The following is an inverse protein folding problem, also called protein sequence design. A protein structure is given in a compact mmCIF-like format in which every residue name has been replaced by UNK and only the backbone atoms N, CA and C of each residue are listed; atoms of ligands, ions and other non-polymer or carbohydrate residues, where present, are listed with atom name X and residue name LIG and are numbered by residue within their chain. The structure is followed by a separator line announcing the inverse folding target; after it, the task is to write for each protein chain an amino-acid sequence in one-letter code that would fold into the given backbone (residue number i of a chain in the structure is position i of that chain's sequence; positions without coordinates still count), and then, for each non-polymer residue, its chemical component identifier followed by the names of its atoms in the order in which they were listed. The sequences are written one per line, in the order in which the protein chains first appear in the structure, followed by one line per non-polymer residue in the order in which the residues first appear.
data_IF_397098895036
#
_entry.id   IF_397098895036
#
_cell.length_a   1.000
_cell.length_b   1.000
_cell.length_c   1.000
_cell.angle_alpha   90.00
_cell.angle_beta   90.00
_cell.angle_gamma   90.00
#
_symmetry.space_group_name_H-M   'P 1'
#
loop_
_entity.id
_entity.type
_entity.pdbx_description
1 polymer ?
#
# COMPACT_ATOMS: atom_id res chain seq x y z
N UNK A 1 42.48 -53.86 -40.99
CA UNK A 1 40.86 -53.80 -40.72
C UNK A 1 40.49 -54.57 -39.15
N UNK A 2 39.96 -53.86 -37.86
CA UNK A 2 40.15 -54.43 -37.08
C UNK A 2 38.44 -54.75 -37.13
N UNK A 3 37.56 -55.73 -37.40
CA UNK A 3 36.24 -56.57 -37.03
C UNK A 3 35.95 -56.12 -36.07
N UNK A 4 35.08 -55.17 -35.70
CA UNK A 4 34.29 -54.42 -34.53
C UNK A 4 33.01 -55.68 -34.47
N UNK A 5 33.65 -56.37 -33.49
CA UNK A 5 32.59 -57.76 -32.75
C UNK A 5 31.19 -56.84 -32.74
N UNK A 6 29.94 -57.22 -33.05
CA UNK A 6 28.94 -57.35 -32.97
C UNK A 6 28.21 -57.74 -31.70
N UNK A 7 28.21 -57.02 -30.72
CA UNK A 7 27.57 -57.53 -29.47
C UNK A 7 26.54 -57.83 -29.35
N UNK A 8 26.22 -58.81 -28.68
CA UNK A 8 24.90 -59.56 -28.85
C UNK A 8 23.55 -58.56 -28.17
N UNK A 9 22.46 -58.82 -28.94
CA UNK A 9 21.27 -57.74 -28.75
C UNK A 9 20.79 -58.06 -27.25
N UNK A 10 21.04 -59.19 -26.74
CA UNK A 10 20.73 -59.25 -25.06
C UNK A 10 21.79 -58.31 -23.93
N UNK A 11 22.77 -58.41 -24.06
CA UNK A 11 23.47 -57.43 -23.63
C UNK A 11 23.41 -55.93 -23.28
N UNK A 12 23.20 -55.10 -24.85
CA UNK A 12 22.57 -54.01 -24.85
C UNK A 12 21.17 -53.67 -24.43
N UNK A 13 20.49 -54.83 -24.18
CA UNK A 13 18.93 -54.47 -23.67
C UNK A 13 19.20 -54.45 -22.13
N UNK A 14 19.88 -55.18 -21.92
CA UNK A 14 20.21 -55.05 -20.28
C UNK A 14 21.00 -53.53 -19.59
N UNK A 15 22.12 -53.51 -20.87
CA UNK A 15 22.43 -52.11 -20.33
C UNK A 15 21.42 -51.26 -20.42
N UNK A 16 20.75 -50.79 -20.87
CA UNK A 16 20.00 -49.82 -21.53
C UNK A 16 18.77 -50.03 -20.35
N UNK A 17 18.17 -51.35 -20.03
CA UNK A 17 17.38 -50.97 -18.76
C UNK A 17 18.04 -50.34 -17.31
N UNK A 18 19.27 -50.70 -17.13
CA UNK A 18 19.94 -50.46 -15.68
C UNK A 18 19.91 -48.94 -16.00
N UNK A 19 20.54 -48.53 -17.27
CA UNK A 19 20.53 -46.99 -17.53
C UNK A 19 19.06 -46.42 -17.23
N UNK A 20 18.39 -46.78 -18.07
CA UNK A 20 17.26 -46.14 -17.34
C UNK A 20 16.70 -46.11 -16.10
N UNK A 21 17.13 -47.49 -15.20
CA UNK A 21 16.94 -47.51 -13.89
C UNK A 21 17.88 -46.78 -13.22
N UNK A 22 18.60 -46.33 -13.22
CA UNK A 22 19.21 -45.66 -12.66
C UNK A 22 18.90 -43.83 -12.81
N UNK A 23 18.42 -43.81 -14.16
CA UNK A 23 17.82 -42.06 -14.48
C UNK A 23 16.82 -41.95 -13.47
N UNK A 24 15.46 -42.73 -13.72
CA UNK A 24 14.77 -42.98 -12.67
C UNK A 24 14.77 -42.69 -11.30
N UNK A 25 15.70 -43.48 -10.43
CA UNK A 25 15.93 -43.56 -9.19
C UNK A 25 16.73 -41.57 -9.18
N UNK A 26 17.86 -41.12 -9.95
CA UNK A 26 18.27 -40.04 -10.00
C UNK A 26 16.88 -39.23 -9.83
N UNK A 27 15.82 -39.12 -10.86
CA UNK A 27 15.15 -38.44 -10.69
C UNK A 27 13.95 -37.99 -9.62
N UNK A 28 14.29 -39.56 -9.20
CA UNK A 28 13.19 -39.39 -7.36
C UNK A 28 13.91 -38.67 -6.46
N UNK A 29 14.70 -39.21 -6.69
CA UNK A 29 16.11 -38.62 -5.20
C UNK A 29 15.98 -37.14 -5.00
N UNK A 30 15.93 -36.30 -6.30
CA UNK A 30 16.05 -34.88 -6.69
C UNK A 30 14.67 -34.59 -6.36
N UNK A 31 13.47 -35.25 -6.93
CA UNK A 31 12.24 -34.47 -6.23
C UNK A 31 11.90 -34.29 -5.55
N UNK A 32 12.29 -35.74 -4.48
CA UNK A 32 12.62 -35.94 -2.81
C UNK A 32 13.31 -34.91 -2.39
N UNK A 33 13.85 -34.71 -2.46
CA UNK A 33 15.06 -33.53 -1.94
C UNK A 33 14.23 -31.77 -2.24
N UNK A 34 13.83 -32.07 -3.65
CA UNK A 34 13.06 -30.25 -3.58
C UNK A 34 11.85 -30.67 -2.98
N UNK A 35 11.38 -31.33 -3.27
CA UNK A 35 9.61 -31.72 -1.68
C UNK A 35 10.29 -31.37 -0.63
N UNK A 36 11.44 -32.12 -0.20
CA UNK A 36 11.63 -31.85 1.52
C UNK A 36 12.23 -30.05 1.66
N UNK A 37 12.32 -29.26 0.60
CA UNK A 37 12.97 -28.15 0.80
C UNK A 37 11.68 -26.92 0.13
N UNK A 38 10.69 -27.28 -0.20
CA UNK A 38 9.69 -26.68 -0.49
C UNK A 38 9.49 -26.49 0.73
N UNK A 39 9.39 -24.96 1.34
CA UNK A 39 8.89 -24.73 2.54
C UNK A 39 7.51 -24.06 2.35
N UNK A 40 6.57 -24.48 3.00
CA UNK A 40 5.03 -24.36 2.93
C UNK A 40 5.03 -22.84 2.03
N UNK A 41 4.20 -22.71 1.05
CA UNK A 41 3.66 -21.22 0.52
C UNK A 41 3.63 -20.54 2.15
N UNK A 42 4.20 -19.21 2.49
CA UNK A 42 3.71 -18.52 3.72
C UNK A 42 2.00 -18.00 3.91
N UNK A 43 1.46 -18.45 4.54
CA UNK A 43 0.02 -17.98 4.69
C UNK A 43 0.37 -16.50 5.23
N UNK A 44 1.01 -15.57 5.22
CA UNK A 44 1.20 -14.32 5.86
C UNK A 44 0.82 -13.67 4.54
N UNK A 45 -0.45 -12.85 5.35
CA UNK A 45 -0.89 -11.44 4.63
C UNK A 45 -0.65 -10.43 5.37
N UNK A 46 0.21 -9.86 4.66
CA UNK A 46 1.12 -8.45 4.87
C UNK A 46 -0.48 -7.55 5.96
N UNK A 47 -0.68 -7.43 6.80
CA UNK A 47 -1.47 -5.92 7.17
C UNK A 47 -2.84 -6.95 8.13
N UNK A 48 -2.49 -7.97 7.73
CA UNK A 48 -3.96 -8.50 8.34
C UNK A 48 -3.66 -9.50 10.09
N UNK A 49 -4.64 -8.24 11.11
CA UNK A 49 -4.72 -7.71 12.19
C UNK A 49 -3.64 -7.13 13.00
N UNK A 50 -3.01 -6.47 12.30
CA UNK A 50 -1.65 -5.77 12.35
C UNK A 50 -1.12 -5.01 12.97
N UNK A 51 -2.22 -4.17 13.09
CA UNK A 51 -2.44 -2.52 13.92
C UNK A 51 -4.40 -2.34 14.21
N UNK A 52 -3.88 -1.63 15.69
CA UNK A 52 -5.14 -0.96 16.18
C UNK A 52 -4.86 0.78 16.00
N UNK A 53 -5.76 1.22 15.86
CA UNK A 53 -5.81 2.81 16.27
C UNK A 53 -7.28 3.14 17.09
N UNK A 54 -6.87 3.40 18.03
CA UNK A 54 -8.28 3.75 19.17
C UNK A 54 -8.76 2.60 19.30
N UNK A 55 -8.45 1.63 19.73
CA UNK A 55 -8.91 0.24 19.78
C UNK A 55 -9.77 -0.48 18.29
N UNK A 56 -9.72 0.45 17.32
CA UNK A 56 -10.28 -0.43 16.56
C UNK A 56 -9.00 -0.88 15.45
N UNK A 57 -9.31 -1.77 14.68
CA UNK A 57 -8.70 -3.16 13.51
C UNK A 57 -8.42 -2.54 13.04
N UNK A 58 -7.57 -1.95 11.84
CA UNK A 58 -6.69 -1.40 10.60
C UNK A 58 -7.34 -2.52 9.54
N UNK A 59 -8.52 -1.99 8.90
CA UNK A 59 -8.53 -3.38 7.18
C UNK A 59 -7.28 -3.68 6.63
N UNK A 60 -7.29 -4.77 6.19
CA UNK A 60 -6.18 -5.51 5.77
C UNK A 60 -6.00 -4.70 4.44
N UNK A 61 -7.51 -4.65 3.85
CA UNK A 61 -7.74 -3.13 2.40
C UNK A 61 -6.65 -2.18 2.46
N UNK A 62 -6.57 -1.40 3.45
CA UNK A 62 -5.74 -0.36 3.91
C UNK A 62 -4.25 -0.37 3.44
N UNK A 63 -3.54 -1.58 4.18
CA UNK A 63 -2.51 -1.41 4.03
C UNK A 63 -2.05 -2.56 2.83
N UNK A 64 -2.63 -3.00 2.20
CA UNK A 64 -2.88 -3.29 0.88
C UNK A 64 -2.63 -2.09 -0.19
N UNK A 65 -3.71 -1.06 0.21
CA UNK A 65 -3.68 -0.17 -0.94
C UNK A 65 -2.41 1.21 -0.64
N UNK A 66 -2.13 1.00 0.65
CA UNK A 66 -1.06 1.81 0.78
C UNK A 66 0.34 1.65 0.49
N UNK A 67 0.45 -0.20 0.39
CA UNK A 67 2.00 -0.77 -0.10
C UNK A 67 1.40 -0.07 -1.94
N UNK A 68 0.59 -0.43 -2.48
CA UNK A 68 0.70 0.03 -3.89
C UNK A 68 0.35 1.42 -3.91
N UNK A 69 0.21 2.11 -3.33
CA UNK A 69 0.55 3.91 -3.46
C UNK A 69 2.23 3.52 -2.74
N UNK A 70 2.65 3.06 -2.59
CA UNK A 70 3.95 3.39 -1.46
C UNK A 70 4.81 3.09 -2.57
N UNK A 71 4.99 1.79 -3.30
CA UNK A 71 5.93 1.16 -4.68
C UNK A 71 5.27 1.84 -5.53
N UNK A 72 4.40 2.63 -6.56
CA UNK A 72 4.14 3.25 -7.34
C UNK A 72 4.58 4.30 -7.41
N UNK A 73 4.73 5.69 -6.24
CA UNK A 73 5.34 6.59 -6.23
C UNK A 73 6.79 6.57 -5.69
N UNK A 74 7.54 5.46 -5.80
CA UNK A 74 8.77 4.99 -5.55
C UNK A 74 9.50 3.73 -6.35
N UNK A 75 8.53 3.63 -7.68
CA UNK A 75 8.93 2.48 -8.81
C UNK A 75 10.26 3.38 -9.31
N UNK A 76 11.02 4.09 -9.03
CA UNK A 76 12.43 4.65 -9.53
C UNK A 76 13.53 5.02 -8.93
N UNK A 77 12.92 5.06 -7.26
CA UNK A 77 14.12 4.82 -5.99
C UNK A 77 15.03 4.23 -6.49
N UNK A 78 15.88 4.12 -6.81
CA UNK A 78 16.98 3.00 -6.24
C UNK A 78 17.77 3.08 -5.05
N UNK A 79 17.49 3.44 -3.51
CA UNK A 79 17.94 3.68 -2.68
C UNK A 79 16.88 2.48 -1.68
N UNK A 80 15.38 2.44 -2.13
CA UNK A 80 14.34 1.88 -1.81
C UNK A 80 15.04 0.26 -2.10
N UNK A 81 15.51 0.01 -3.34
CA UNK A 81 16.11 -1.42 -3.91
C UNK A 81 17.13 -1.83 -2.85
N UNK A 82 17.62 -1.12 -2.11
CA UNK A 82 18.89 -1.77 -0.99
C UNK A 82 18.03 -1.63 -0.08
N UNK A 83 16.96 -1.60 0.53
CA UNK A 83 16.52 -1.57 2.13
C UNK A 83 15.85 -3.27 1.65
N UNK A 84 15.80 -3.45 3.05
CA UNK A 84 15.10 -4.98 3.70
C UNK A 84 13.85 -5.01 4.19
N UNK A 85 12.90 -6.23 3.57
CA UNK A 85 11.93 -6.27 3.75
C UNK A 85 10.98 -5.58 4.76
N UNK A 86 12.02 -5.75 6.06
CA UNK A 86 11.27 -4.91 7.10
C UNK A 86 11.09 -3.56 7.03
N UNK A 87 12.55 -3.12 6.67
CA UNK A 87 12.59 -1.49 6.56
C UNK A 87 11.77 -0.82 5.49
N UNK A 88 11.15 -1.66 4.37
CA UNK A 88 9.83 -1.39 3.47
C UNK A 88 8.62 -1.81 4.25
N UNK A 89 8.75 -2.38 5.28
CA UNK A 89 6.63 -2.52 5.58
C UNK A 89 7.09 -1.78 6.99
N UNK A 90 8.27 -1.27 7.48
CA UNK A 90 7.75 -0.08 8.74
C UNK A 90 7.86 1.26 7.93
N UNK A 91 7.97 1.70 6.91
CA UNK A 91 7.82 2.64 5.41
C UNK A 91 6.29 2.72 5.15
N UNK A 92 6.06 1.55 4.94
CA UNK A 92 4.13 1.91 4.41
C UNK A 92 3.75 1.18 5.57
N UNK A 93 4.23 0.88 6.84
CA UNK A 93 3.23 1.20 8.32
C UNK A 93 2.97 2.51 8.42
N UNK A 94 4.44 3.11 8.50
CA UNK A 94 3.95 4.90 8.74
C UNK A 94 3.17 5.34 7.63
N UNK A 95 2.81 5.35 6.69
CA UNK A 95 1.67 5.47 5.66
C UNK A 95 0.24 5.27 6.01
N UNK A 96 0.29 3.74 5.81
CA UNK A 96 -0.83 3.57 6.71
C UNK A 96 -1.26 4.42 7.94
N UNK A 97 -0.49 4.07 8.91
CA UNK A 97 -0.75 5.33 10.34
C UNK A 97 -1.32 6.71 9.96
N UNK A 98 -0.33 7.47 9.12
CA UNK A 98 -0.70 8.72 9.18
C UNK A 98 -2.25 8.38 7.70
N UNK A 99 -2.59 7.45 7.09
CA UNK A 99 -3.86 7.78 6.18
C UNK A 99 -4.99 7.01 7.14
N UNK A 100 -4.57 6.32 8.03
CA UNK A 100 -5.77 5.87 9.17
C UNK A 100 -6.14 7.22 9.91
N UNK A 101 -5.30 7.65 10.79
CA UNK A 101 -5.45 9.04 11.40
C UNK A 101 -5.98 10.58 10.69
N UNK A 102 -5.50 10.34 9.74
CA UNK A 102 -6.33 11.61 8.48
C UNK A 102 -7.85 11.68 8.30
N UNK A 103 -7.87 9.87 7.60
CA UNK A 103 -8.93 9.94 7.25
C UNK A 103 -10.30 9.46 8.72
N UNK A 104 -9.37 9.22 9.70
CA UNK A 104 -10.71 9.57 11.47
C UNK A 104 -10.89 10.74 11.68
N UNK A 105 -9.59 11.70 11.23
CA UNK A 105 -9.55 13.37 11.80
C UNK A 105 -11.06 13.50 10.73
N UNK A 106 -11.11 13.33 9.49
CA UNK A 106 -12.01 13.40 8.24
C UNK A 106 -13.60 13.17 8.48
N UNK A 107 -14.00 11.76 8.72
CA UNK A 107 -14.92 11.26 9.24
C UNK A 107 -15.11 11.29 10.53
N UNK A 108 -14.81 11.80 11.28
CA UNK A 108 -15.13 11.49 12.82
C UNK A 108 -14.95 12.80 13.85
N UNK A 109 -13.89 13.26 13.32
CA UNK A 109 -13.59 14.50 14.19
C UNK A 109 -13.06 16.06 13.74
N UNK A 110 -13.46 15.96 12.08
CA UNK A 110 -14.18 17.47 11.81
C UNK A 110 -14.85 18.32 12.10
N UNK A 111 -15.89 17.44 12.73
CA UNK A 111 -17.27 18.34 12.70
C UNK A 111 -18.25 18.45 11.55
N UNK A 112 -17.62 18.07 10.54
CA UNK A 112 -17.96 18.36 9.05
C UNK A 112 -18.81 16.44 9.17
N UNK A 113 -19.78 16.93 8.03
CA UNK A 113 -20.81 15.57 7.77
C UNK A 113 -21.04 15.84 6.03
N UNK A 114 -21.34 14.79 5.21
CA UNK A 114 -21.73 14.74 3.73
C UNK A 114 -22.90 13.84 3.40
N UNK A 115 -23.70 14.91 2.97
CA UNK A 115 -24.77 13.88 2.76
C UNK A 115 -24.64 13.25 1.01
N UNK A 116 -25.96 11.87 0.96
CA UNK A 116 -25.73 11.13 0.01
C UNK A 116 -25.87 12.11 -1.19
N UNK A 117 -26.70 12.73 -1.14
CA UNK A 117 -26.86 13.61 -2.40
C UNK A 117 -26.10 14.61 -2.94
N UNK A 118 -24.99 14.78 -1.97
CA UNK A 118 -23.71 15.92 -2.10
C UNK A 118 -23.04 15.21 -2.69
N UNK A 119 -22.55 13.87 -2.24
CA UNK A 119 -22.17 12.45 -2.94
C UNK A 119 -22.19 12.24 -4.39
N UNK A 120 -24.12 12.31 -4.60
CA UNK A 120 -24.30 11.67 -6.27
C UNK A 120 -24.09 12.78 -7.10
N UNK A 121 -24.52 14.21 -6.10
CA UNK A 121 -24.24 15.42 -7.11
C UNK A 121 -23.07 15.99 -7.78
N UNK A 122 -22.00 15.47 -6.53
CA UNK A 122 -20.50 15.81 -7.43
C UNK A 122 -19.90 14.66 -8.09
N UNK A 123 -20.22 13.64 -7.63
CA UNK A 123 -19.66 12.43 -8.18
C UNK A 123 -20.42 12.46 -10.07
N UNK A 124 -21.61 13.13 -10.04
CA UNK A 124 -22.52 13.09 -11.14
C UNK A 124 -22.06 14.13 -11.97
N UNK A 125 -21.67 15.00 -11.68
CA UNK A 125 -21.40 16.68 -12.12
C UNK A 125 -19.53 16.29 -12.67
N UNK A 126 -18.55 15.76 -11.99
CA UNK A 126 -17.54 16.43 -12.11
C UNK A 126 -16.46 14.83 -12.24
N UNK A 127 -16.86 13.62 -11.80
CA UNK A 127 -16.26 12.16 -11.70
C UNK A 127 -16.57 11.46 -12.98
N UNK A 128 -18.07 11.20 -12.70
CA UNK A 128 -18.26 10.41 -13.84
C UNK A 128 -18.47 11.19 -15.08
N UNK A 129 -18.14 12.12 -15.89
CA UNK A 129 -18.00 12.41 -17.19
C UNK A 129 -16.66 12.02 -17.37
N UNK A 130 -15.50 12.75 -16.22
CA UNK A 130 -14.25 12.22 -16.84
C UNK A 130 -14.20 11.07 -17.31
N UNK A 131 -14.12 10.21 -16.52
CA UNK A 131 -14.42 8.53 -16.51
C UNK A 131 -15.22 7.96 -17.78
N UNK A 132 -16.13 8.50 -18.42
CA UNK A 132 -16.95 8.57 -19.76
C UNK A 132 -15.84 9.19 -21.14
N UNK A 133 -15.45 10.57 -20.66
CA UNK A 133 -14.70 10.96 -21.78
C UNK A 133 -13.47 10.83 -22.00
N UNK A 134 -12.76 10.22 -21.21
CA UNK A 134 -11.19 9.74 -21.79
C UNK A 134 -11.21 8.41 -22.98
N UNK A 135 -12.78 8.12 -23.31
CA UNK A 135 -12.26 7.18 -24.47
C UNK A 135 -13.20 5.85 -24.62
N UNK A 136 -14.50 6.03 -23.74
CA UNK A 136 -15.50 4.58 -23.93
C UNK A 136 -17.16 5.45 -24.25
N UNK A 137 -17.19 4.62 -25.41
CA UNK A 137 -19.13 4.04 -25.20
C UNK A 137 -18.95 3.51 -24.29
N UNK A 138 -19.64 3.68 -22.85
CA UNK A 138 -19.56 2.76 -21.75
C UNK A 138 -18.50 1.15 -22.11
N UNK A 139 -17.51 1.56 -22.71
CA UNK A 139 -16.41 0.60 -22.63
C UNK A 139 -16.35 -0.17 -21.60
N UNK A 140 -16.97 -1.06 -20.83
CA UNK A 140 -16.83 -2.24 -19.91
C UNK A 140 -17.19 -1.38 -18.68
N UNK A 141 -17.85 -1.69 -17.97
CA UNK A 141 -17.43 -2.51 -16.64
C UNK A 141 -16.61 -3.89 -16.91
N UNK A 142 -15.69 -4.06 -17.33
CA UNK A 142 -14.84 -4.97 -17.60
C UNK A 142 -14.22 -4.99 -16.54
N UNK A 143 -14.58 -6.50 -16.18
CA UNK A 143 -13.34 -7.66 -15.65
C UNK A 143 -11.66 -8.02 -15.65
N UNK A 144 -11.40 -6.18 -14.94
CA UNK A 144 -9.66 -6.20 -15.14
C UNK A 144 -9.11 -5.90 -13.84
N UNK A 145 -8.28 -6.48 -13.55
CA UNK A 145 -7.72 -6.83 -12.46
C UNK A 145 -7.68 -5.20 -10.76
N UNK A 146 -8.18 -4.16 -11.31
CA UNK A 146 -7.79 -2.78 -10.53
C UNK A 146 -8.29 -1.76 -11.16
N UNK A 147 -9.76 -2.29 -11.02
CA UNK A 147 -11.19 -0.78 -11.76
C UNK A 147 -11.94 -0.71 -10.31
N UNK A 148 -12.32 0.55 -9.39
CA UNK A 148 -12.71 1.00 -8.58
C UNK A 148 -14.41 0.23 -9.20
N UNK A 149 -15.22 0.13 -8.22
CA UNK A 149 -16.27 0.66 -8.90
C UNK A 149 -17.12 1.72 -8.58
N UNK A 150 -18.26 2.13 -8.85
CA UNK A 150 -19.15 3.24 -8.47
C UNK A 150 -19.05 3.90 -6.77
N UNK A 151 -19.31 2.29 -6.47
CA UNK A 151 -19.47 2.48 -4.84
C UNK A 151 -18.43 3.48 -4.29
N UNK A 152 -16.90 2.89 -4.51
CA UNK A 152 -15.50 3.03 -4.36
C UNK A 152 -15.09 4.41 -4.46
N UNK A 153 -15.75 4.89 -5.90
CA UNK A 153 -15.26 6.34 -6.32
C UNK A 153 -16.33 7.27 -5.43
N UNK A 154 -18.00 6.79 -5.10
CA UNK A 154 -18.81 7.58 -3.94
C UNK A 154 -17.77 8.09 -3.09
N UNK A 155 -16.92 6.82 -2.29
CA UNK A 155 -16.39 6.64 -1.12
C UNK A 155 -15.19 8.33 -1.61
N UNK A 156 -14.21 7.92 -2.36
CA UNK A 156 -13.23 8.63 -2.61
C UNK A 156 -14.06 10.26 -2.99
N UNK A 157 -15.28 10.25 -3.26
CA UNK A 157 -16.02 11.53 -3.36
C UNK A 157 -16.20 12.38 -1.89
N UNK A 158 -16.69 11.28 -0.80
CA UNK A 158 -17.16 11.73 0.38
C UNK A 158 -15.77 12.19 0.86
N UNK A 159 -14.67 11.26 1.02
CA UNK A 159 -13.65 12.20 1.67
C UNK A 159 -13.28 13.06 1.13
N UNK A 160 -13.13 13.30 -0.60
CA UNK A 160 -13.17 14.44 -1.00
C UNK A 160 -13.22 15.91 -0.38
N UNK A 161 -15.24 15.55 -0.33
CA UNK A 161 -16.11 16.61 -0.22
C UNK A 161 -15.24 16.99 1.84
N UNK A 162 -15.07 16.49 2.16
CA UNK A 162 -14.69 16.13 3.64
C UNK A 162 -13.75 17.22 3.75
N UNK A 163 -12.64 16.92 2.67
CA UNK A 163 -11.69 17.58 2.77
C UNK A 163 -11.67 19.03 2.45
N UNK A 164 -12.70 19.45 1.51
CA UNK A 164 -13.32 20.69 0.98
C UNK A 164 -13.96 21.65 1.94
N UNK A 165 -14.25 20.93 3.24
CA UNK A 165 -15.18 21.84 3.87
C UNK A 165 -14.17 21.94 4.86
N UNK A 166 -13.21 20.95 5.38
CA UNK A 166 -12.42 21.02 6.78
C UNK A 166 -11.46 21.75 6.45
N UNK A 167 -10.20 21.17 5.71
CA UNK A 167 -8.97 21.78 5.09
C UNK A 167 -9.21 23.35 5.27
N UNK A 168 -9.39 24.05 4.85
CA UNK A 168 -9.67 25.25 4.52
C UNK A 168 -9.34 26.03 5.96
N UNK A 169 -9.95 25.66 7.03
CA UNK A 169 -9.82 26.04 8.50
C UNK A 169 -8.53 25.24 8.77
N UNK A 170 -8.38 24.19 8.53
CA UNK A 170 -6.80 23.47 9.22
C UNK A 170 -5.64 24.68 8.45
N UNK A 171 -5.54 24.78 7.19
CA UNK A 171 -4.67 25.69 6.68
C UNK A 171 -4.98 26.74 6.87
N UNK A 172 -5.35 27.61 7.43
CA UNK A 172 -5.68 28.83 8.33
C UNK A 172 -5.05 28.72 9.53
N UNK A 173 -5.56 27.59 10.27
CA UNK A 173 -4.74 27.69 11.81
C UNK A 173 -3.08 27.98 11.45
N UNK A 174 -2.51 26.67 10.47
CA UNK A 174 -1.55 26.58 10.27
C UNK A 174 -0.55 27.75 9.60
N UNK A 175 -1.21 29.22 9.62
CA UNK A 175 -0.51 30.11 8.99
C UNK A 175 -0.69 30.17 7.07
N UNK A 176 -1.10 29.00 6.41
CA UNK A 176 -1.40 28.86 4.77
C UNK A 176 -2.71 29.85 4.53
N UNK A 177 -2.01 30.35 3.75
CA UNK A 177 -3.45 31.50 3.07
C UNK A 177 -3.05 31.48 1.17
N UNK A 178 -4.06 31.73 0.80
CA UNK A 178 -3.66 31.99 -0.73
C UNK A 178 -3.48 33.65 -1.27
N UNK A 179 -2.52 34.45 -1.83
CA UNK A 179 -2.91 35.43 -2.42
C UNK A 179 -3.29 35.27 -3.15
N UNK A 180 -4.94 36.76 -3.08
CA UNK A 180 -5.93 37.13 -3.90
C UNK A 180 -5.26 37.30 -5.26
N UNK A 181 -4.58 37.98 -5.46
CA UNK A 181 -4.15 38.22 -6.85
C UNK A 181 -3.72 37.14 -7.67
N UNK A 182 -2.81 36.66 -7.09
CA UNK A 182 -2.33 34.99 -7.83
C UNK A 182 -3.58 34.24 -7.76
N UNK A 183 -4.30 34.11 -6.72
CA UNK A 183 -5.68 33.09 -6.90
C UNK A 183 -6.70 33.61 -7.77
N UNK A 184 -6.72 34.78 -8.13
CA UNK A 184 -7.54 35.47 -9.29
C UNK A 184 -7.13 35.03 -10.35
N UNK A 185 -5.58 35.35 -10.51
CA UNK A 185 -4.89 34.84 -12.10
C UNK A 185 -5.06 33.58 -12.23
N UNK A 186 -4.95 32.54 -11.50
CA UNK A 186 -5.35 31.36 -11.56
C UNK A 186 -6.50 30.85 -11.64
N UNK A 187 -7.85 31.29 -11.20
CA UNK A 187 -8.85 31.25 -11.18
C UNK A 187 -9.28 31.35 -13.12
N UNK A 188 -8.95 32.82 -13.46
CA UNK A 188 -9.33 32.95 -14.78
C UNK A 188 -8.31 32.10 -15.85
N UNK A 189 -7.12 31.13 -15.38
CA UNK A 189 -6.44 30.60 -16.27
C UNK A 189 -7.14 29.30 -16.50
N UNK A 190 -7.63 28.48 -14.90
CA UNK A 190 -8.21 27.89 -15.11
C UNK A 190 -9.82 27.81 -16.12
N UNK A 191 -10.39 28.42 -15.34
CA UNK A 191 -11.75 28.97 -16.10
C UNK A 191 -12.07 28.81 -17.91
N UNK A 192 -10.21 29.06 -18.33
CA UNK A 192 -10.22 29.62 -19.94
C UNK A 192 -9.57 28.06 -20.77
N UNK A 193 -9.47 27.04 -19.40
CA UNK A 193 -9.57 25.32 -19.87
C UNK A 193 -10.86 24.55 -20.33
N UNK A 194 -12.06 25.67 -19.69
CA UNK A 194 -13.39 25.08 -20.14
C UNK A 194 -14.04 25.81 -21.00
N UNK A 195 -13.59 26.73 -21.59
CA UNK A 195 -14.47 27.39 -22.14
C UNK A 195 -15.51 27.16 -22.99
N UNK A 196 -15.12 25.76 -23.02
CA UNK A 196 -16.96 24.83 -24.28
C UNK A 196 -16.93 23.96 -23.72
N UNK A 197 -17.06 24.11 -22.19
CA UNK A 197 -17.67 23.04 -20.99
C UNK A 197 -17.68 23.79 -19.77
N UNK A 198 -18.25 24.80 -19.82
CA UNK A 198 -18.61 25.98 -18.30
C UNK A 198 -18.99 25.07 -17.12
N UNK A 199 -19.79 24.35 -17.22
CA UNK A 199 -20.69 23.17 -16.22
C UNK A 199 -19.73 22.22 -15.76
N UNK A 200 -18.67 21.90 -16.14
CA UNK A 200 -17.21 21.18 -16.06
C UNK A 200 -16.60 22.22 -14.69
N UNK A 201 -16.37 23.39 -15.15
CA UNK A 201 -15.88 23.89 -14.12
C UNK A 201 -16.09 23.96 -12.60
N UNK A 202 -15.06 24.45 -11.47
CA UNK A 202 -15.62 24.45 -10.34
C UNK A 202 -16.10 25.96 -10.06
N UNK A 203 -17.09 26.20 -9.29
CA UNK A 203 -16.97 27.80 -9.10
C UNK A 203 -15.91 28.02 -8.18
N UNK A 204 -15.76 29.30 -8.04
CA UNK A 204 -14.55 30.07 -7.26
C UNK A 204 -14.49 29.92 -6.50
N UNK A 205 -15.52 29.52 -5.77
CA UNK A 205 -15.29 29.60 -3.70
C UNK A 205 -14.92 28.03 -3.78
N UNK A 206 -15.28 27.10 -4.80
CA UNK A 206 -14.55 25.44 -4.40
C UNK A 206 -13.39 25.41 -4.65
N UNK A 207 -13.40 26.05 -6.11
CA UNK A 207 -11.97 26.17 -6.18
C UNK A 207 -10.56 26.25 -5.48
N UNK A 208 -11.21 27.96 -4.92
CA UNK A 208 -10.19 28.54 -4.08
C UNK A 208 -10.05 27.05 -2.59
N UNK A 209 -11.25 26.37 -2.30
CA UNK A 209 -10.70 25.51 -1.18
C UNK A 209 -10.14 24.33 -2.04
N UNK A 210 -10.38 23.83 -3.17
CA UNK A 210 -9.45 22.85 -3.95
C UNK A 210 -7.63 23.24 -3.90
N UNK A 211 -7.46 24.46 -4.00
CA UNK A 211 -5.89 25.19 -3.85
C UNK A 211 -5.59 24.91 -2.13
N UNK A 212 -6.44 25.55 -1.70
CA UNK A 212 -5.80 25.25 -0.17
C UNK A 212 -5.56 23.83 0.26
N UNK A 213 -6.48 22.54 0.20
CA UNK A 213 -6.54 21.54 0.41
C UNK A 213 -4.91 20.95 -0.31
N UNK A 214 -4.99 21.04 -1.80
CA UNK A 214 -3.17 21.33 -2.55
C UNK A 214 -2.45 21.81 -1.45
N UNK A 215 -2.78 23.12 -1.37
CA UNK A 215 -0.80 23.85 -0.64
C UNK A 215 -0.67 23.31 0.84
N UNK A 216 -2.02 22.83 1.90
CA UNK A 216 -1.96 22.29 2.35
C UNK A 216 -1.15 21.04 2.47
N UNK A 217 -1.27 20.10 1.53
CA UNK A 217 -1.18 19.04 1.39
C UNK A 217 0.18 18.59 0.86
N UNK A 218 0.80 19.54 0.30
CA UNK A 218 2.44 19.59 -0.03
C UNK A 218 2.93 20.72 0.92
N UNK A 219 2.43 21.04 1.54
CA UNK A 219 3.35 21.74 2.71
C UNK A 219 4.39 21.06 3.90
N UNK A 220 4.94 21.33 4.67
CA UNK A 220 5.66 20.76 5.75
C UNK A 220 4.78 21.11 6.92
N UNK A 221 3.77 21.80 7.04
CA UNK A 221 2.52 21.73 7.60
C UNK A 221 1.57 20.44 7.73
N UNK A 222 1.47 19.71 6.95
CA UNK A 222 0.64 18.48 6.75
C UNK A 222 1.67 17.46 7.91
N UNK A 223 3.01 17.50 7.70
CA UNK A 223 3.32 16.32 9.10
C UNK A 223 3.43 17.28 10.62
N UNK A 224 2.95 18.21 10.50
CA UNK A 224 3.15 18.35 12.17
C UNK A 224 1.61 18.46 12.59
N UNK A 225 0.64 18.69 11.66
CA UNK A 225 -0.88 18.26 11.45
C UNK A 225 -1.02 16.45 12.11
N UNK A 226 -0.33 15.85 11.03
CA UNK A 226 -0.21 14.47 11.19
C UNK A 226 0.59 13.95 12.54
N UNK A 227 1.28 14.50 13.17
CA UNK A 227 2.14 14.48 14.38
C UNK A 227 1.26 14.84 15.29
N UNK A 228 0.23 15.70 15.32
CA UNK A 228 -0.82 16.35 16.65
C UNK A 228 -2.09 15.48 16.89
N UNK A 229 -2.73 14.85 15.48
CA UNK A 229 -3.09 14.15 15.17
C UNK A 229 -3.32 12.43 16.13
N UNK A 230 -1.53 12.08 15.48
CA UNK A 230 -0.82 10.87 16.11
C UNK A 230 -0.61 10.88 17.62
N UNK A 231 -0.40 12.28 18.52
CA UNK A 231 -0.20 12.51 20.01
C UNK A 231 -1.92 12.41 20.54
N UNK A 232 -2.38 12.42 19.81
CA UNK A 232 -3.89 12.58 20.54
C UNK A 232 -4.47 10.33 20.17
N UNK A 233 -3.53 10.01 19.15
CA UNK A 233 -4.16 8.64 19.34
C UNK A 233 -3.37 7.35 19.96
N UNK A 234 -4.12 6.45 20.62
CA UNK A 234 -3.62 4.98 21.14
C UNK A 234 -3.13 4.25 19.29
N UNK A 235 -2.49 4.04 19.55
CA UNK A 235 -1.79 3.02 18.19
C UNK A 235 -0.93 1.81 19.12
N UNK A 236 -1.59 0.70 18.60
CA UNK A 236 -0.59 -0.50 18.78
C UNK A 236 -1.04 -1.36 17.66
N UNK A 237 0.35 -1.56 18.02
CA UNK A 237 1.15 -2.19 16.49
C UNK A 237 1.29 -3.85 17.04
N UNK A 238 0.34 -4.55 16.83
CA UNK A 238 -0.05 -6.25 16.85
C UNK A 238 1.05 -6.87 16.36
N UNK A 239 1.07 -6.70 15.77
CA UNK A 239 1.80 -8.05 14.29
C UNK A 239 3.82 -7.51 14.67
N UNK A 240 3.90 -9.23 15.35
CA UNK A 240 5.40 -9.45 16.20
C UNK A 240 6.45 -8.70 15.36
N UNK A 241 6.25 -9.14 13.96
CA UNK A 241 7.70 -8.65 12.97
C UNK A 241 7.50 -7.26 12.91
N UNK A 242 6.75 -6.44 12.83
CA UNK A 242 6.51 -5.02 12.36
C UNK A 242 7.21 -3.97 13.71
N UNK A 243 6.44 -4.71 14.75
CA UNK A 243 7.19 -4.24 16.48
C UNK A 243 7.97 -4.25 16.74
N UNK A 244 8.68 -5.77 16.49
CA UNK A 244 9.82 -6.27 16.89
C UNK A 244 10.84 -5.13 16.25
N UNK A 245 10.58 -5.15 14.42
CA UNK A 245 11.63 -4.02 14.19
C UNK A 245 11.29 -2.60 14.63
N UNK A 246 10.60 -2.04 15.02
CA UNK A 246 10.16 -0.54 15.59
C UNK A 246 11.12 -0.26 16.85
N UNK A 247 10.98 -1.47 17.58
CA UNK A 247 11.56 -1.94 18.98
C UNK A 247 13.36 -1.53 18.86
N UNK A 248 13.86 -2.38 17.79
CA UNK A 248 14.89 -2.52 17.18
C UNK A 248 15.24 -1.13 16.81
N UNK A 249 14.88 -0.43 16.19
CA UNK A 249 15.31 1.15 16.00
C UNK A 249 15.56 1.58 17.23
N UNK A 250 14.53 1.64 17.99
CA UNK A 250 14.35 2.09 19.40
C UNK A 250 15.60 1.91 19.68
N UNK A 251 15.96 1.20 20.15
CA UNK A 251 17.36 0.61 20.95
C UNK A 251 16.89 -0.50 21.83
N UNK A 252 15.54 -0.46 21.83
CA UNK A 252 14.20 -1.79 22.98
C UNK A 252 14.77 -2.54 22.95
N UNK A 253 16.20 -3.48 22.46
CA UNK A 253 16.67 -3.98 22.10
C UNK A 253 16.17 -5.76 22.57
N UNK A 254 16.15 -6.03 23.72
CA UNK A 254 15.41 -6.79 24.78
C UNK A 254 14.05 -7.45 24.27
N UNK A 255 13.56 -6.20 23.70
CA UNK A 255 11.63 -5.83 23.54
C UNK A 255 12.16 -6.63 22.68
N UNK A 256 12.85 -6.02 21.21
CA UNK A 256 12.71 -6.61 19.92
C UNK A 256 12.91 -8.22 19.92
N UNK A 257 13.99 -8.82 20.39
CA UNK A 257 14.14 -10.00 20.38
C UNK A 257 12.57 -11.02 20.96
N UNK A 258 12.04 -10.66 22.02
CA UNK A 258 10.75 -11.33 22.34
C UNK A 258 9.92 -11.19 21.29
N UNK A 259 9.72 -9.87 20.66
CA UNK A 259 9.23 -9.98 19.35
C UNK A 259 9.35 -10.75 18.09
N UNK A 260 10.27 -10.49 18.25
CA UNK A 260 11.27 -11.38 16.93
C UNK A 260 10.67 -12.76 17.06
N UNK A 261 11.14 -13.13 18.36
CA UNK A 261 10.66 -15.02 19.02
C UNK A 261 9.08 -14.94 18.70
N UNK A 262 8.22 -13.69 19.15
CA UNK A 262 6.95 -14.39 18.84
C UNK A 262 6.61 -14.09 16.83
N UNK A 263 7.17 -13.57 16.30
CA UNK A 263 7.31 -13.60 14.96
C UNK A 263 7.57 -14.85 14.08
N UNK A 264 9.21 -15.30 14.83
CA UNK A 264 9.56 -16.73 14.55
C UNK A 264 8.14 -17.99 15.11
N UNK A 265 7.77 -18.16 16.04
CA UNK A 265 6.41 -19.01 16.67
C UNK A 265 5.11 -18.20 15.70
N UNK A 266 4.91 -17.38 14.78
CA UNK A 266 4.01 -17.09 13.96
C UNK A 266 4.09 -17.70 12.95
N UNK A 267 5.22 -17.09 12.19
CA UNK A 267 5.61 -17.46 10.64
C UNK A 267 6.62 -18.56 10.12
N UNK A 268 7.25 -19.06 11.42
CA UNK A 268 8.35 -20.55 11.22
C UNK A 268 9.67 -19.82 10.30
N UNK A 269 9.48 -18.84 9.89
CA UNK A 269 10.58 -18.22 9.12
C UNK A 269 12.11 -17.96 10.13
N UNK A 270 13.48 -18.49 9.55
CA UNK A 270 14.77 -18.59 10.30
C UNK A 270 15.26 -16.89 10.71
N UNK A 271 14.98 -16.04 9.69
CA UNK A 271 15.03 -15.07 9.94
C UNK A 271 15.10 -14.41 11.19
N UNK A 272 13.79 -14.51 11.67
CA UNK A 272 13.45 -13.84 12.80
C UNK A 272 14.12 -14.38 14.29
N UNK A 273 14.37 -15.91 13.96
CA UNK A 273 15.23 -16.73 15.11
C UNK A 273 16.70 -15.58 15.04
N UNK A 274 17.43 -15.59 14.22
CA UNK A 274 18.74 -14.91 13.42
C UNK A 274 18.55 -13.30 14.63
N UNK A 275 17.44 -12.45 13.79
CA UNK A 275 16.95 -11.66 14.42
C UNK A 275 16.81 -11.43 15.76
N UNK A 276 16.03 -12.30 16.89
CA UNK A 276 16.27 -12.48 18.04
C UNK A 276 17.26 -12.75 18.58
N UNK A 277 18.70 -13.51 18.26
CA UNK A 277 19.74 -14.03 18.88
C UNK A 277 20.58 -12.39 18.48
N UNK A 278 20.39 -11.66 17.13
CA UNK A 278 21.37 -10.19 17.13
C UNK A 278 20.82 -9.51 18.07
N UNK A 279 19.47 -9.50 18.31
CA UNK A 279 18.82 -8.62 19.51
C UNK A 279 19.26 -8.76 20.73
N UNK A 280 19.70 -9.77 21.79
CA UNK A 280 19.92 -10.52 22.96
C UNK A 280 21.71 -9.99 22.78
N UNK A 281 22.00 -9.78 21.68
CA UNK A 281 23.71 -10.04 22.23
C UNK A 281 24.38 -8.29 21.78
N UNK A 282 23.16 -7.06 21.98
CA UNK A 282 23.14 -6.02 22.12
C UNK A 282 23.00 -5.38 23.39
#
# INVERSE_FOLDING_TARGET
MQSVGKLSVKRNRIILISLILLIVLATLTTAFIISKKAEKPSTYVFGEQALKVNGKIVETSVFRDEKNIFFDRNKGNSSLMQKTDEEINDLILEEVIKKVLADNYFYNESGYKVTQKEIDDYYNKYVKPSLEGAGGEGSSISEGLDYKSEAEYKKDVELYILKLKSVPGIAKEYGISLDENEFNTKYDEYTKQYKDMPKSAHPKDEYKKMLLVREFSISDKLNTWLEKLRSKAKIEILEPSLNAFRLYKNGEYSKAADEYKKAYKKYKQSLYKDKEKECRNK
#
